data_IF_715936528224
#
_entry.id   IF_715936528224
#
_cell.length_a   1.000
_cell.length_b   1.000
_cell.length_c   1.000
_cell.angle_alpha   90.00
_cell.angle_beta   90.00
_cell.angle_gamma   90.00
#
_symmetry.space_group_name_H-M   'P 1'
#
loop_
_entity.id
_entity.type
_entity.pdbx_description
1 polymer ?
#
# COMPACT_ATOMS: atom_id res chain seq x y z
N UNK A 1 -3.66 36.20 21.47
CA UNK A 1 -2.69 36.39 20.64
C UNK A 1 -2.53 35.92 19.07
N UNK A 2 -3.09 37.28 18.61
CA UNK A 2 -3.62 37.49 16.79
C UNK A 2 -1.82 37.86 16.17
N UNK A 3 -2.19 36.45 15.23
CA UNK A 3 -1.02 36.60 14.00
C UNK A 3 -2.20 36.19 12.55
N UNK A 4 -2.53 37.47 12.18
CA UNK A 4 -2.81 37.85 11.10
C UNK A 4 -1.66 37.83 10.00
N UNK A 5 -1.29 36.81 9.16
CA UNK A 5 -0.57 37.44 7.97
C UNK A 5 -0.55 36.85 6.34
N UNK A 6 -0.82 38.16 5.80
CA UNK A 6 -0.68 37.94 4.85
C UNK A 6 -1.89 37.62 3.67
N UNK A 7 -2.86 37.98 2.83
CA UNK A 7 -3.87 37.76 2.29
C UNK A 7 -2.99 37.54 0.28
N UNK A 8 -2.91 36.89 0.09
CA UNK A 8 -2.93 36.04 -0.94
C UNK A 8 -4.27 35.72 -1.36
N UNK A 9 -5.07 36.48 -2.13
CA UNK A 9 -6.67 36.33 -2.67
C UNK A 9 -6.56 34.95 -3.99
N UNK A 10 -6.07 33.63 -2.66
CA UNK A 10 -6.63 32.64 -3.47
C UNK A 10 -7.70 32.71 -4.00
N UNK A 11 -8.40 32.76 -5.40
CA UNK A 11 -9.43 32.89 -6.04
C UNK A 11 -10.75 31.74 -5.12
N UNK A 12 -11.91 32.18 -4.71
CA UNK A 12 -12.61 31.62 -3.46
C UNK A 12 -12.92 30.48 -4.56
N UNK A 13 -12.46 29.21 -4.11
CA UNK A 13 -13.37 28.19 -5.00
C UNK A 13 -14.56 27.78 -4.71
N UNK A 14 -14.85 27.10 -5.44
CA UNK A 14 -16.65 26.88 -5.37
C UNK A 14 -17.65 26.31 -4.29
N UNK A 15 -16.45 25.24 -3.14
CA UNK A 15 -16.40 24.60 -2.76
C UNK A 15 -16.57 24.73 -0.92
N UNK A 16 -17.31 25.81 -0.39
CA UNK A 16 -16.65 26.25 0.95
C UNK A 16 -17.06 25.22 2.20
N UNK A 17 -16.03 25.00 2.89
CA UNK A 17 -16.20 24.03 3.85
C UNK A 17 -17.41 24.57 5.06
N UNK A 18 -18.44 23.37 5.39
CA UNK A 18 -19.12 24.27 6.30
C UNK A 18 -18.65 24.52 7.74
N UNK A 19 -17.78 24.08 7.97
CA UNK A 19 -17.29 23.58 9.43
C UNK A 19 -16.51 24.83 10.03
N UNK A 20 -15.19 25.10 8.52
CA UNK A 20 -14.23 26.02 8.83
C UNK A 20 -14.12 27.21 7.46
N UNK A 21 -13.06 27.74 7.49
CA UNK A 21 -12.89 28.83 6.61
C UNK A 21 -12.25 28.70 5.04
N UNK A 22 -11.76 27.12 5.52
CA UNK A 22 -11.11 26.38 4.15
C UNK A 22 -12.03 26.28 2.83
N UNK A 23 -11.85 27.08 1.86
CA UNK A 23 -12.02 26.75 0.42
C UNK A 23 -11.61 26.11 -0.59
N UNK A 24 -12.18 24.54 -0.52
CA UNK A 24 -11.42 23.52 -1.24
C UNK A 24 -11.81 24.22 -2.44
N UNK A 25 -10.43 23.59 -3.76
CA UNK A 25 -10.75 24.13 -5.25
C UNK A 25 -11.60 22.94 -5.84
N UNK A 26 -11.59 21.95 -5.31
CA UNK A 26 -12.37 20.72 -6.25
C UNK A 26 -13.52 20.11 -4.89
N UNK A 27 -14.50 19.23 -6.14
CA UNK A 27 -15.45 18.61 -4.90
C UNK A 27 -14.44 17.36 -4.14
N UNK A 28 -13.53 16.81 -5.24
CA UNK A 28 -12.90 16.12 -4.72
C UNK A 28 -12.04 16.32 -3.11
N UNK A 29 -11.19 17.66 -3.23
CA UNK A 29 -10.71 18.06 -2.15
C UNK A 29 -11.72 18.16 -0.72
N UNK A 30 -13.03 19.06 -1.44
CA UNK A 30 -13.71 19.35 0.05
C UNK A 30 -14.32 18.67 0.42
N UNK A 31 -14.55 16.89 -0.27
CA UNK A 31 -15.00 15.60 0.48
C UNK A 31 -13.74 15.24 1.61
N UNK A 32 -12.15 15.46 0.82
CA UNK A 32 -11.20 14.75 1.46
C UNK A 32 -11.02 15.66 2.88
N UNK A 33 -11.33 16.74 2.64
CA UNK A 33 -11.35 17.86 3.76
C UNK A 33 -11.93 17.80 4.79
N UNK A 34 -12.97 17.19 4.70
CA UNK A 34 -14.15 17.10 5.37
C UNK A 34 -13.79 15.71 6.50
N UNK A 35 -12.67 15.25 6.06
CA UNK A 35 -12.07 14.44 6.98
C UNK A 35 -11.07 14.40 8.33
N UNK A 36 -10.62 15.97 8.32
CA UNK A 36 -9.76 16.74 8.91
C UNK A 36 -11.28 16.84 10.39
N UNK A 37 -12.29 17.06 10.18
CA UNK A 37 -13.23 17.02 10.63
C UNK A 37 -14.46 16.26 11.17
N UNK A 38 -13.38 14.85 11.22
CA UNK A 38 -14.70 13.65 11.57
C UNK A 38 -14.31 12.52 12.83
N UNK A 39 -13.21 13.73 13.37
CA UNK A 39 -12.67 12.99 14.57
C UNK A 39 -14.03 13.38 15.29
N UNK A 40 -14.69 14.18 15.47
CA UNK A 40 -16.06 14.30 16.46
C UNK A 40 -17.16 12.69 16.27
N UNK A 41 -17.31 12.41 17.33
CA UNK A 41 -18.51 10.93 17.28
C UNK A 41 -19.85 11.22 16.84
N UNK A 42 -20.24 12.51 16.26
CA UNK A 42 -21.59 12.84 15.50
C UNK A 42 -21.47 13.45 14.47
N UNK A 43 -20.11 13.63 13.80
CA UNK A 43 -19.82 14.39 12.71
C UNK A 43 -20.40 13.81 11.51
N UNK A 44 -21.74 14.53 10.89
CA UNK A 44 -22.07 14.25 9.65
C UNK A 44 -21.36 15.01 8.56
N UNK A 45 -20.76 13.85 7.34
CA UNK A 45 -20.13 14.55 6.39
C UNK A 45 -21.31 15.02 5.33
N UNK A 46 -21.15 16.19 4.29
CA UNK A 46 -22.12 16.80 3.78
C UNK A 46 -21.49 17.03 2.64
N UNK A 47 -22.47 17.49 1.29
CA UNK A 47 -22.29 17.15 0.07
C UNK A 47 -21.74 18.97 0.15
N UNK A 48 -21.00 19.00 -0.68
CA UNK A 48 -19.90 20.12 -0.67
C UNK A 48 -20.65 21.06 -2.41
N UNK A 49 -21.75 19.90 -3.19
CA UNK A 49 -22.31 21.27 -3.90
C UNK A 49 -23.61 21.70 -3.66
N UNK A 50 -23.39 23.21 -4.01
CA UNK A 50 -24.44 24.38 -4.32
C UNK A 50 -25.80 23.52 -4.35
N UNK A 51 -26.51 23.73 -3.54
CA UNK A 51 -28.22 23.34 -3.42
C UNK A 51 -28.24 22.01 -3.28
N UNK A 52 -27.43 20.92 -3.24
CA UNK A 52 -27.52 19.66 -2.20
C UNK A 52 -27.57 19.74 -1.33
N UNK A 53 -28.28 19.10 -0.72
CA UNK A 53 -28.90 18.60 1.08
C UNK A 53 -28.52 17.35 1.61
N UNK A 54 -27.84 16.47 0.87
CA UNK A 54 -27.42 15.25 1.29
C UNK A 54 -26.36 15.57 2.25
N UNK A 55 -26.35 14.46 3.33
CA UNK A 55 -25.54 14.16 4.46
C UNK A 55 -25.56 12.99 4.64
N UNK A 56 -24.04 12.58 5.28
CA UNK A 56 -24.14 11.38 5.75
C UNK A 56 -23.24 11.01 7.10
N UNK A 57 -23.20 10.10 7.71
CA UNK A 57 -22.70 9.72 8.76
C UNK A 57 -21.22 9.08 8.55
N UNK A 58 -21.29 8.33 7.22
CA UNK A 58 -20.22 8.02 6.31
C UNK A 58 -19.75 8.28 5.30
N UNK A 59 -18.16 8.40 5.45
CA UNK A 59 -17.36 8.98 4.37
C UNK A 59 -17.31 8.28 3.25
N UNK A 60 -17.67 6.81 2.87
CA UNK A 60 -17.99 6.20 1.78
C UNK A 60 -19.63 6.23 1.35
N UNK A 61 -20.80 6.42 2.27
CA UNK A 61 -21.60 7.06 1.49
C UNK A 61 -21.83 8.37 1.23
N UNK A 62 -20.94 9.56 1.46
CA UNK A 62 -20.91 10.57 1.05
C UNK A 62 -20.30 10.51 -0.16
N UNK A 63 -19.28 9.79 -0.91
CA UNK A 63 -18.61 9.58 -1.80
C UNK A 63 -19.47 9.35 -2.64
N UNK A 64 -19.63 7.85 -2.03
CA UNK A 64 -21.03 7.46 -3.25
C UNK A 64 -21.78 8.00 -3.88
N UNK A 65 -23.08 9.09 -2.57
CA UNK A 65 -23.59 10.15 -3.24
C UNK A 65 -22.96 10.86 -4.20
N UNK A 66 -22.15 11.62 -3.97
CA UNK A 66 -21.57 12.77 -4.89
C UNK A 66 -21.10 11.61 -6.44
N UNK A 67 -20.86 10.57 -6.43
CA UNK A 67 -20.04 9.84 -7.70
C UNK A 67 -21.98 9.62 -8.78
N UNK A 68 -22.47 9.46 -7.88
CA UNK A 68 -23.78 9.18 -8.46
C UNK A 68 -24.92 10.29 -8.92
N UNK A 69 -24.79 11.53 -8.17
CA UNK A 69 -26.22 12.32 -8.24
C UNK A 69 -25.19 13.50 -8.71
N UNK A 70 -24.12 13.73 -8.54
CA UNK A 70 -23.33 14.77 -8.66
C UNK A 70 -22.28 14.97 -10.16
N UNK A 71 -22.42 13.66 -10.80
CA UNK A 71 -21.66 13.46 -12.12
C UNK A 71 -21.70 14.34 -13.18
N UNK A 72 -22.44 15.50 -13.30
CA UNK A 72 -22.35 16.68 -14.41
C UNK A 72 -21.80 18.00 -13.57
N UNK A 73 -22.02 17.97 -12.46
CA UNK A 73 -21.25 19.15 -11.27
C UNK A 73 -19.85 19.15 -11.54
N UNK A 74 -19.19 17.92 -11.72
CA UNK A 74 -17.71 17.50 -11.77
C UNK A 74 -17.11 18.41 -12.82
N UNK A 75 -17.84 18.52 -13.73
CA UNK A 75 -17.45 19.17 -15.16
C UNK A 75 -17.66 20.13 -15.41
N UNK A 76 -18.30 20.94 -14.74
CA UNK A 76 -18.07 22.70 -15.01
C UNK A 76 -16.37 23.03 -14.84
N UNK A 77 -16.00 22.96 -15.81
CA UNK A 77 -14.43 23.37 -16.23
C UNK A 77 -15.14 24.59 -17.72
N UNK A 78 -14.56 25.80 -17.63
CA UNK A 78 -14.79 26.23 -18.69
C UNK A 78 -14.13 26.24 -20.15
N UNK A 79 -14.33 25.74 -20.84
CA UNK A 79 -13.77 26.10 -22.40
C UNK A 79 -13.12 24.74 -22.60
N UNK A 80 -13.27 24.28 -24.29
CA UNK A 80 -12.24 23.45 -25.16
C UNK A 80 -12.91 21.60 -25.18
N UNK A 81 -13.66 21.05 -26.28
CA UNK A 81 -13.99 20.22 -26.39
C UNK A 81 -13.23 19.69 -27.63
N UNK A 82 -11.92 19.19 -27.12
CA UNK A 82 -10.59 18.42 -27.82
C UNK A 82 -11.32 17.03 -27.63
N UNK A 83 -10.85 16.62 -29.22
CA UNK A 83 -11.37 15.17 -29.72
C UNK A 83 -10.08 14.27 -29.57
N UNK A 84 -10.10 13.12 -28.65
CA UNK A 84 -8.61 12.05 -28.46
C UNK A 84 -8.59 10.87 -30.21
N UNK A 85 -6.82 11.19 -30.53
CA UNK A 85 -6.82 10.65 -31.82
C UNK A 85 -6.49 9.25 -30.91
N UNK A 86 -6.36 8.15 -32.63
CA UNK A 86 -5.87 7.14 -32.28
C UNK A 86 -4.49 6.97 -32.84
N UNK A 87 -3.53 6.56 -31.62
CA UNK A 87 -1.82 6.57 -31.23
C UNK A 87 -1.65 5.73 -32.48
N UNK A 88 -2.14 4.99 -33.32
CA UNK A 88 -1.53 3.56 -33.38
C UNK A 88 -0.75 4.26 -34.96
N UNK A 89 0.37 3.93 -35.30
CA UNK A 89 1.54 4.09 -36.32
C UNK A 89 1.79 3.12 -37.12
N UNK A 90 1.75 2.55 -38.51
CA UNK A 90 1.85 1.56 -38.98
C UNK A 90 2.67 2.12 -40.30
N UNK A 91 3.06 1.49 -41.04
CA UNK A 91 3.85 1.91 -42.94
C UNK A 91 3.91 2.80 -43.06
N UNK A 92 3.95 3.86 -41.77
CA UNK A 92 4.34 5.23 -42.40
C UNK A 92 2.72 6.05 -42.75
N UNK A 93 1.18 5.43 -42.28
CA UNK A 93 -0.10 5.84 -42.62
C UNK A 93 -0.34 5.77 -41.02
N UNK A 94 -1.24 6.84 -40.58
CA UNK A 94 -1.88 7.32 -39.45
C UNK A 94 -3.15 6.80 -39.24
N UNK A 95 -3.59 6.16 -37.99
CA UNK A 95 -5.23 5.46 -38.11
C UNK A 95 -6.09 7.11 -37.63
N UNK A 96 -6.88 7.04 -38.87
CA UNK A 96 -7.57 8.50 -38.87
C UNK A 96 -9.15 8.42 -37.87
N UNK A 97 -8.68 7.47 -36.94
CA UNK A 97 -9.56 7.48 -36.18
C UNK A 97 -9.50 8.53 -34.90
N UNK A 98 -10.79 9.41 -34.67
CA UNK A 98 -11.35 10.44 -33.04
C UNK A 98 -12.15 9.73 -32.36
N UNK A 99 -12.32 9.86 -31.43
CA UNK A 99 -13.17 9.90 -30.63
C UNK A 99 -12.93 11.08 -29.09
N UNK A 100 -14.63 11.37 -28.45
CA UNK A 100 -14.07 12.25 -27.19
C UNK A 100 -13.68 11.29 -26.01
N UNK A 101 -14.14 9.92 -26.41
CA UNK A 101 -13.96 8.73 -25.22
C UNK A 101 -12.84 7.80 -25.46
N UNK A 102 -12.29 7.83 -24.46
CA UNK A 102 -10.74 7.00 -24.24
C UNK A 102 -11.59 5.57 -24.07
N UNK A 103 -12.62 5.07 -23.81
CA UNK A 103 -13.15 3.65 -23.85
C UNK A 103 -13.78 3.75 -24.99
N UNK A 104 -14.16 4.19 -26.30
CA UNK A 104 -14.28 3.61 -27.83
C UNK A 104 -12.65 4.03 -28.27
N UNK A 105 -11.92 4.45 -28.11
CA UNK A 105 -10.59 4.74 -28.74
C UNK A 105 -9.97 3.42 -27.97
N UNK A 106 -10.01 2.95 -26.80
CA UNK A 106 -9.55 1.45 -26.48
C UNK A 106 -10.13 0.38 -27.27
N UNK A 107 -12.02 0.13 -27.07
CA UNK A 107 -12.35 -0.58 -28.05
C UNK A 107 -11.95 -0.92 -29.44
N UNK A 108 -11.31 0.90 -30.09
CA UNK A 108 -11.50 0.57 -31.45
C UNK A 108 -9.90 -0.03 -31.72
N UNK A 109 -8.87 0.09 -30.72
CA UNK A 109 -7.84 -0.23 -30.71
C UNK A 109 -7.68 -1.78 -30.48
N UNK A 110 -8.26 -2.17 -29.78
CA UNK A 110 -8.40 -3.59 -29.80
C UNK A 110 -9.07 -4.23 -31.02
N UNK A 111 -10.50 -3.80 -31.63
CA UNK A 111 -10.99 -3.83 -32.18
C UNK A 111 -10.46 -4.11 -34.05
N UNK A 112 -10.05 -2.96 -34.23
CA UNK A 112 -8.98 -2.79 -35.71
C UNK A 112 -7.48 -2.77 -35.21
N UNK A 113 -6.68 -2.97 -35.01
CA UNK A 113 -5.21 -2.76 -34.48
C UNK A 113 -5.23 -4.07 -33.93
N UNK A 114 -5.06 -4.78 -32.77
CA UNK A 114 -4.74 -5.48 -31.86
C UNK A 114 -5.50 -7.11 -32.39
N UNK A 115 -6.65 -6.88 -32.80
CA UNK A 115 -7.07 -8.38 -33.37
C UNK A 115 -6.72 -8.72 -35.01
N UNK A 116 -5.99 -7.91 -35.51
CA UNK A 116 -5.11 -7.80 -37.00
C UNK A 116 -3.63 -8.41 -36.43
N UNK A 117 -3.02 -8.32 -34.74
CA UNK A 117 -1.93 -9.02 -34.03
C UNK A 117 -1.03 -7.70 -34.66
N UNK A 118 -1.34 -6.59 -34.59
CA UNK A 118 -0.85 -5.04 -34.90
C UNK A 118 -0.40 -4.77 -33.41
N UNK A 119 1.13 -4.06 -33.55
CA UNK A 119 1.54 -3.31 -31.91
C UNK A 119 0.40 -2.13 -31.77
N UNK A 120 -0.02 -2.09 -30.20
CA UNK A 120 -0.15 -0.57 -29.97
C UNK A 120 0.09 -0.52 -28.79
N UNK A 121 0.80 1.07 -28.71
CA UNK A 121 1.08 1.31 -27.36
C UNK A 121 -0.38 2.18 -26.15
N UNK A 122 0.20 2.20 -24.70
CA UNK A 122 -1.06 3.06 -24.08
C UNK A 122 -1.68 4.18 -25.13
N UNK A 123 -2.74 3.91 -25.00
CA UNK A 123 -3.05 5.46 -24.95
C UNK A 123 -3.59 6.63 -24.52
N UNK A 124 -2.62 6.13 -23.08
CA UNK A 124 -2.76 7.52 -22.19
C UNK A 124 -1.08 7.70 -22.13
N UNK A 125 -1.00 9.38 -21.92
CA UNK A 125 0.10 10.10 -22.13
C UNK A 125 1.08 9.24 -20.95
N UNK A 126 2.21 9.77 -21.23
CA UNK A 126 3.23 9.39 -20.01
C UNK A 126 2.60 8.26 -19.28
N UNK A 127 2.02 7.45 -20.07
CA UNK A 127 1.75 6.04 -18.60
C UNK A 127 3.48 5.66 -18.46
N UNK A 128 4.92 5.42 -19.47
CA UNK A 128 5.49 4.95 -18.68
C UNK A 128 5.53 3.53 -18.96
N UNK A 129 5.13 2.88 -19.19
CA UNK A 129 5.11 1.44 -19.93
C UNK A 129 5.71 1.46 -21.22
N UNK A 130 6.96 1.03 -21.15
CA UNK A 130 7.65 0.74 -22.19
C UNK A 130 7.32 -0.20 -23.66
N UNK A 131 6.37 -0.93 -23.30
CA UNK A 131 6.24 -1.98 -24.40
C UNK A 131 5.34 -1.91 -24.90
N UNK A 132 4.73 -2.14 -26.29
CA UNK A 132 3.67 -1.94 -27.15
C UNK A 132 2.71 -3.65 -26.91
N UNK A 133 1.31 -3.26 -26.70
CA UNK A 133 0.15 -4.38 -26.74
C UNK A 133 0.55 -5.40 -28.06
N UNK A 134 0.54 -6.34 -28.04
CA UNK A 134 -0.16 -7.40 -28.77
C UNK A 134 -1.37 -7.38 -29.09
N UNK A 135 -1.95 -8.53 -27.39
CA UNK A 135 -3.12 -8.46 -27.04
C UNK A 135 -4.06 -7.74 -26.39
N UNK A 136 -5.36 -7.64 -26.55
CA UNK A 136 -6.56 -7.06 -26.47
C UNK A 136 -6.37 -7.10 -24.63
N UNK A 137 -6.69 -8.51 -24.31
CA UNK A 137 -6.48 -8.96 -22.82
C UNK A 137 -5.24 -8.12 -22.30
N UNK A 138 -4.16 -8.21 -22.43
CA UNK A 138 -3.36 -7.09 -21.40
C UNK A 138 -3.37 -5.65 -21.93
N UNK A 139 -3.70 -5.24 -22.83
CA UNK A 139 -3.87 -4.09 -22.61
C UNK A 139 -5.04 -3.58 -21.75
N UNK A 140 -6.00 -4.51 -21.62
CA UNK A 140 -7.01 -4.20 -20.82
C UNK A 140 -7.39 -4.30 -19.37
N UNK A 141 -5.59 -5.51 -18.88
CA UNK A 141 -5.50 -5.61 -17.80
C UNK A 141 -4.28 -4.62 -17.44
N UNK A 142 -3.66 -3.94 -18.04
CA UNK A 142 -2.58 -2.91 -17.56
C UNK A 142 -3.54 -1.66 -17.66
N UNK A 143 -4.70 -1.37 -18.33
CA UNK A 143 -5.38 0.00 -18.33
C UNK A 143 -6.42 -0.06 -16.77
N UNK A 144 -6.62 -1.50 -16.28
CA UNK A 144 -7.42 -1.66 -15.21
C UNK A 144 -6.74 -2.06 -14.08
N UNK A 145 -5.51 -1.95 -14.24
CA UNK A 145 -4.64 -1.81 -13.21
C UNK A 145 -4.00 -0.75 -12.67
N UNK A 146 -3.09 -0.28 -13.90
CA UNK A 146 -2.27 1.17 -13.76
C UNK A 146 -3.10 2.91 -14.07
N UNK A 147 -4.20 2.50 -14.39
CA UNK A 147 -5.51 3.58 -14.95
C UNK A 147 -6.80 3.10 -14.16
N UNK A 148 -6.60 3.29 -12.57
CA UNK A 148 -8.30 3.42 -12.11
C UNK A 148 -9.24 4.43 -13.01
N UNK A 149 -9.95 4.27 -13.56
CA UNK A 149 -11.02 4.49 -13.95
C UNK A 149 -11.27 5.27 -15.16
N UNK A 150 -10.20 4.16 -16.20
CA UNK A 150 -10.01 4.31 -17.59
C UNK A 150 -11.63 4.36 -17.95
N UNK A 151 -12.55 3.34 -17.68
CA UNK A 151 -13.55 3.16 -17.73
C UNK A 151 -14.97 3.78 -17.72
N UNK A 152 -14.36 5.22 -16.39
CA UNK A 152 -15.45 6.28 -16.45
C UNK A 152 -15.59 7.03 -17.57
N UNK A 153 -17.06 7.50 -17.90
CA UNK A 153 -16.90 8.76 -18.99
C UNK A 153 -16.09 9.82 -18.28
N UNK A 154 -14.90 10.21 -18.94
CA UNK A 154 -14.45 11.86 -18.77
C UNK A 154 -13.16 11.57 -18.16
N UNK A 155 -12.10 10.24 -18.90
CA UNK A 155 -11.12 10.51 -18.25
C UNK A 155 -10.01 11.23 -18.94
N UNK A 156 -8.66 11.64 -18.53
CA UNK A 156 -7.84 12.68 -18.54
C UNK A 156 -7.88 13.27 -20.05
N UNK A 157 -8.33 14.21 -20.23
CA UNK A 157 -8.00 14.72 -21.59
C UNK A 157 -6.29 14.87 -21.82
N UNK A 158 -5.37 14.22 -23.52
CA UNK A 158 -4.25 14.76 -23.39
C UNK A 158 -4.04 15.91 -24.03
N UNK A 159 -3.26 16.70 -23.71
CA UNK A 159 -2.63 17.95 -24.54
C UNK A 159 -2.14 17.45 -25.80
N UNK A 160 -2.58 18.15 -26.98
CA UNK A 160 -1.89 17.82 -28.24
C UNK A 160 0.00 18.31 -28.10
N UNK A 161 0.45 17.12 -29.03
CA UNK A 161 2.47 17.56 -29.14
C UNK A 161 2.41 17.61 -30.49
N UNK A 162 2.96 19.57 -30.86
CA UNK A 162 3.39 19.07 -32.07
C UNK A 162 4.67 18.34 -32.31
N UNK A 163 5.29 18.33 -33.10
CA UNK A 163 6.18 17.22 -33.69
C UNK A 163 7.64 17.62 -32.98
N UNK A 164 8.43 17.19 -32.42
CA UNK A 164 9.69 17.33 -33.14
C UNK A 164 10.56 16.47 -33.07
N UNK A 165 11.29 15.74 -34.11
CA UNK A 165 11.90 14.72 -34.07
C UNK A 165 13.32 14.56 -33.62
N UNK A 166 13.35 13.25 -32.84
CA UNK A 166 14.83 12.97 -32.45
C UNK A 166 14.71 11.30 -33.24
N UNK A 167 15.99 11.15 -33.33
CA UNK A 167 16.37 9.86 -34.16
C UNK A 167 16.25 8.45 -33.64
N UNK A 168 16.04 7.55 -34.63
CA UNK A 168 15.94 5.48 -33.99
C UNK A 168 17.49 4.93 -33.98
N UNK A 169 17.43 4.60 -32.81
CA UNK A 169 18.29 3.84 -32.50
C UNK A 169 18.00 1.91 -32.38
N UNK A 170 18.25 1.49 -33.09
CA UNK A 170 18.20 -0.09 -33.48
C UNK A 170 19.00 -0.15 -32.47
N UNK A 171 18.56 -1.81 -31.41
CA UNK A 171 19.81 -2.45 -31.13
C UNK A 171 18.75 -4.00 -31.01
N UNK A 172 19.32 -4.65 -31.59
CA UNK A 172 19.48 -6.27 -32.22
C UNK A 172 19.88 -6.67 -31.14
N UNK A 173 18.66 -7.82 -30.47
CA UNK A 173 19.33 -8.28 -29.51
C UNK A 173 19.81 -9.75 -30.04
N UNK A 174 21.37 -10.31 -29.39
CA UNK A 174 21.63 -11.13 -29.50
C UNK A 174 21.85 -11.74 -28.18
N UNK A 175 21.35 -13.32 -28.54
CA UNK A 175 21.48 -14.56 -27.51
C UNK A 175 22.61 -14.95 -27.32
N UNK A 176 23.12 -15.27 -26.27
CA UNK A 176 24.59 -16.03 -25.86
C UNK A 176 24.53 -16.60 -24.41
N UNK A 177 24.61 -17.39 -24.30
CA UNK A 177 25.04 -18.57 -22.77
C UNK A 177 26.47 -19.09 -23.25
N UNK A 178 27.34 -18.95 -22.36
CA UNK A 178 28.04 -19.68 -21.98
C UNK A 178 29.51 -19.10 -21.58
N UNK A 179 29.98 -19.80 -20.28
CA UNK A 179 31.03 -19.83 -19.73
C UNK A 179 32.26 -19.22 -20.49
N UNK A 180 33.38 -18.60 -20.12
CA UNK A 180 34.43 -18.60 -20.05
C UNK A 180 35.39 -17.53 -18.92
N UNK A 181 36.03 -18.38 -18.35
CA UNK A 181 37.34 -17.23 -17.51
C UNK A 181 38.14 -16.85 -17.92
N UNK A 182 38.01 -15.16 -17.73
CA UNK A 182 39.65 -15.26 -18.20
C UNK A 182 40.12 -13.47 -16.90
N UNK A 183 41.01 -13.79 -16.44
CA UNK A 183 41.87 -12.70 -15.29
C UNK A 183 41.80 -11.60 -16.37
N UNK A 184 41.10 -9.97 -15.48
CA UNK A 184 41.72 -8.79 -15.76
C UNK A 184 41.98 -8.30 -14.29
N UNK A 185 43.07 -7.61 -13.95
CA UNK A 185 42.79 -6.86 -12.49
C UNK A 185 43.16 -5.34 -13.46
N UNK A 186 42.50 -4.24 -13.16
CA UNK A 186 43.25 -2.86 -13.08
C UNK A 186 43.23 -2.55 -11.61
N UNK A 187 44.15 -1.82 -11.40
CA UNK A 187 44.69 -1.07 -9.87
C UNK A 187 43.80 -0.23 -10.54
N UNK A 188 44.43 1.15 -8.96
CA UNK A 188 43.07 1.43 -8.14
C UNK A 188 42.93 2.71 -8.60
N UNK A 189 41.46 3.40 -8.69
CA UNK A 189 41.04 4.23 -8.80
C UNK A 189 40.36 4.82 -7.59
N UNK A 190 41.49 5.72 -6.64
CA UNK A 190 40.49 6.63 -5.62
C UNK A 190 39.26 6.28 -5.06
N UNK A 191 39.79 5.62 -3.76
CA UNK A 191 38.60 5.36 -3.13
C UNK A 191 38.20 6.80 -2.23
N UNK A 192 36.74 7.61 -3.18
CA UNK A 192 35.90 8.18 -2.47
C UNK A 192 35.04 7.09 -1.24
N UNK A 193 35.84 7.09 0.56
CA UNK A 193 35.08 6.61 1.56
C UNK A 193 33.92 7.04 1.55
N UNK A 194 32.84 6.58 0.76
CA UNK A 194 31.51 7.29 1.33
C UNK A 194 30.60 6.37 2.16
N UNK A 195 31.46 5.58 3.37
CA UNK A 195 30.93 4.98 4.55
C UNK A 195 30.52 6.52 5.27
N UNK A 196 29.28 6.44 4.68
CA UNK A 196 27.83 7.12 5.36
C UNK A 196 26.76 5.72 5.31
N UNK A 197 27.14 4.75 5.52
CA UNK A 197 26.72 4.01 7.01
C UNK A 197 26.09 4.43 8.17
N UNK A 198 25.14 5.22 7.81
CA UNK A 198 24.18 5.29 8.87
C UNK A 198 23.16 4.33 9.07
N UNK A 199 23.59 4.09 10.53
CA UNK A 199 22.39 2.70 10.95
C UNK A 199 20.74 3.69 10.39
N UNK A 200 20.25 3.08 9.49
CA UNK A 200 19.31 3.60 8.82
C UNK A 200 18.55 1.72 8.94
N UNK A 201 17.39 2.01 10.07
CA UNK A 201 16.60 1.04 10.35
C UNK A 201 16.64 0.54 8.95
N UNK A 202 16.82 -0.73 8.68
CA UNK A 202 16.84 -1.54 7.32
C UNK A 202 14.67 -1.70 6.77
N UNK A 203 14.75 -1.08 5.91
CA UNK A 203 13.33 -0.91 5.53
C UNK A 203 12.42 -2.56 5.88
N UNK A 204 13.23 -3.49 5.72
CA UNK A 204 12.86 -4.72 6.20
C UNK A 204 12.24 -5.10 7.42
N UNK A 205 13.28 -4.39 8.37
CA UNK A 205 12.91 -4.55 9.91
C UNK A 205 11.53 -3.49 10.27
N UNK A 206 11.46 -2.40 9.63
CA UNK A 206 10.39 -1.75 10.19
C UNK A 206 9.06 -2.75 9.42
N UNK A 207 8.87 -3.26 7.86
CA UNK A 207 8.33 -3.85 7.43
C UNK A 207 7.64 -5.12 9.03
N UNK A 208 8.54 -5.61 9.10
CA UNK A 208 8.56 -7.15 10.23
C UNK A 208 8.08 -6.56 11.21
N UNK A 209 7.77 -5.18 11.67
CA UNK A 209 7.55 -4.79 12.62
C UNK A 209 6.82 -4.26 12.72
N UNK A 210 6.13 -3.69 11.48
CA UNK A 210 4.54 -3.45 11.63
C UNK A 210 4.03 -4.49 11.14
N UNK A 211 4.30 -5.57 10.77
CA UNK A 211 3.46 -6.32 10.35
C UNK A 211 3.10 -7.63 11.12
N UNK A 212 4.30 -7.58 12.74
CA UNK A 212 3.75 -8.01 13.85
C UNK A 212 2.93 -7.48 14.71
N UNK A 213 2.76 -5.82 14.58
CA UNK A 213 2.07 -5.35 14.93
C UNK A 213 0.70 -5.92 14.86
N UNK A 214 0.49 -5.63 13.52
CA UNK A 214 -0.53 -6.28 12.55
C UNK A 214 -1.53 -7.82 13.49
N UNK A 215 -0.21 -8.35 13.65
CA UNK A 215 -0.13 -9.73 14.00
C UNK A 215 -0.91 -10.15 15.11
N UNK A 216 -0.49 -9.17 16.32
CA UNK A 216 -0.58 -9.05 17.83
C UNK A 216 -2.05 -8.48 17.78
N UNK A 217 -2.23 -7.82 17.11
CA UNK A 217 -3.85 -7.15 17.37
C UNK A 217 -5.43 -8.35 16.78
N UNK A 218 -4.44 -9.49 15.57
CA UNK A 218 -5.16 -10.43 15.25
C UNK A 218 -5.25 -11.74 16.38
N UNK A 219 -3.89 -12.01 16.77
CA UNK A 219 -3.57 -13.00 17.88
C UNK A 219 -4.07 -12.94 19.06
N UNK A 220 -3.42 -12.03 19.71
CA UNK A 220 -2.90 -11.16 21.66
C UNK A 220 -4.39 -10.50 21.91
N UNK A 221 -4.45 -9.22 20.72
CA UNK A 221 -5.95 -8.71 21.39
C UNK A 221 -7.05 -9.06 20.36
N UNK A 222 -7.08 -9.80 19.74
CA UNK A 222 -8.08 -10.62 19.16
C UNK A 222 -9.46 -9.82 18.46
N UNK A 223 -8.95 -9.01 17.62
CA UNK A 223 -9.69 -7.34 17.06
C UNK A 223 -10.01 -8.48 16.09
N UNK A 224 -11.56 -7.99 15.87
CA UNK A 224 -12.44 -8.38 14.09
C UNK A 224 -11.07 -8.03 13.14
N UNK A 225 -11.08 -8.54 12.26
CA UNK A 225 -10.44 -8.02 10.15
C UNK A 225 -10.63 -6.50 10.19
N UNK A 226 -12.19 -6.58 10.61
CA UNK A 226 -13.17 -4.77 10.19
C UNK A 226 -11.81 -3.67 10.84
N UNK A 227 -11.88 -4.14 12.04
CA UNK A 227 -11.25 -3.21 12.94
C UNK A 227 -9.83 -2.84 12.98
N UNK A 228 -9.90 -4.42 12.71
CA UNK A 228 -7.49 -3.81 12.63
C UNK A 228 -7.65 -3.29 10.77
N UNK A 229 -8.57 -3.63 9.69
CA UNK A 229 -8.97 -2.65 8.64
C UNK A 229 -8.90 -0.71 8.51
N UNK A 230 -9.68 -0.79 9.63
CA UNK A 230 -9.97 0.77 10.40
C UNK A 230 -8.83 1.40 10.58
N UNK A 231 -7.80 0.47 11.42
CA UNK A 231 -6.47 1.14 11.74
C UNK A 231 -5.52 1.18 10.60
N UNK A 232 -5.38 -0.15 10.10
CA UNK A 232 -4.80 0.21 8.54
C UNK A 232 -5.24 1.56 7.67
N UNK A 233 -6.47 1.70 7.68
CA UNK A 233 -6.97 3.03 7.02
C UNK A 233 -6.29 4.15 7.68
N UNK A 234 -6.79 4.32 8.69
CA UNK A 234 -6.45 5.46 9.61
C UNK A 234 -4.76 5.56 9.45
N UNK A 235 -3.45 4.46 9.38
CA UNK A 235 -2.57 4.47 9.21
C UNK A 235 -1.95 5.14 7.78
N UNK A 236 -2.54 4.57 6.47
CA UNK A 236 -2.60 4.90 5.67
C UNK A 236 -2.96 6.73 5.34
N UNK A 237 -4.21 6.99 5.73
CA UNK A 237 -4.32 8.60 5.99
C UNK A 237 -3.35 9.55 6.33
N UNK A 238 -3.06 9.26 7.77
CA UNK A 238 -2.30 9.81 8.86
C UNK A 238 -0.83 9.78 7.88
N UNK A 239 -0.26 8.99 6.96
CA UNK A 239 1.29 9.15 6.38
C UNK A 239 0.97 9.57 5.46
N UNK A 240 -0.57 9.85 4.68
CA UNK A 240 -0.65 10.39 3.48
C UNK A 240 -0.63 12.53 3.80
N UNK A 241 -1.02 12.77 4.97
CA UNK A 241 -1.55 13.99 5.54
C UNK A 241 0.49 14.80 5.72
N UNK A 242 0.79 13.49 6.86
CA UNK A 242 2.20 13.99 6.77
C UNK A 242 3.55 14.37 5.66
N UNK A 243 3.01 12.91 4.61
CA UNK A 243 3.90 13.42 3.51
C UNK A 243 3.86 14.52 2.58
N UNK A 244 2.23 14.84 2.27
CA UNK A 244 1.47 15.86 1.50
C UNK A 244 2.26 17.11 2.41
N UNK A 245 2.18 17.21 3.97
CA UNK A 245 2.68 18.37 4.76
C UNK A 245 4.38 18.57 4.32
N UNK A 246 5.03 17.33 4.58
CA UNK A 246 6.44 17.35 4.21
C UNK A 246 6.52 17.56 2.67
N UNK A 247 6.41 17.03 1.76
CA UNK A 247 6.36 17.53 0.41
C UNK A 247 5.82 18.93 0.33
N UNK A 248 4.81 19.92 0.66
CA UNK A 248 4.72 21.25 0.45
C UNK A 248 5.78 21.95 1.06
N UNK A 249 6.46 21.16 2.21
CA UNK A 249 7.76 22.31 2.36
C UNK A 249 8.62 22.17 1.99
N UNK A 250 9.05 20.96 1.10
CA UNK A 250 10.40 20.44 0.71
C UNK A 250 10.48 21.02 -0.83
N UNK A 251 8.78 21.42 -1.70
CA UNK A 251 8.95 21.56 -2.86
C UNK A 251 8.89 23.26 -2.78
N UNK A 252 8.54 23.63 -1.85
CA UNK A 252 9.12 25.72 -1.43
C UNK A 252 10.31 25.52 -1.55
N UNK A 253 10.95 24.97 -0.88
CA UNK A 253 12.75 24.86 -0.64
C UNK A 253 13.27 25.04 -1.64
N UNK A 254 12.87 23.89 -2.51
CA UNK A 254 13.70 23.58 -3.85
C UNK A 254 13.25 24.36 -4.49
N UNK A 255 12.18 25.40 -4.98
CA UNK A 255 11.64 25.99 -5.50
C UNK A 255 12.05 27.47 -5.64
N UNK A 256 13.02 27.75 -4.12
CA UNK A 256 13.62 29.13 -3.78
C UNK A 256 15.04 28.55 -4.17
N UNK A 257 15.72 27.60 -4.72
CA UNK A 257 16.46 26.45 -4.75
C UNK A 257 16.81 27.00 -6.64
N UNK A 258 15.94 27.56 -7.21
CA UNK A 258 16.05 27.29 -8.49
C UNK A 258 15.89 25.97 -9.14
N UNK A 259 15.11 24.66 -8.41
CA UNK A 259 15.11 23.58 -8.94
C UNK A 259 14.06 23.35 -10.26
N UNK A 260 13.91 22.81 -10.88
CA UNK A 260 12.61 22.66 -11.82
C UNK A 260 11.93 21.87 -11.01
N UNK A 261 10.09 22.50 -11.40
CA UNK A 261 8.86 22.16 -10.89
C UNK A 261 9.08 20.18 -11.14
N UNK A 262 9.54 20.04 -12.21
CA UNK A 262 9.33 18.18 -12.68
C UNK A 262 10.89 17.58 -12.09
N UNK A 263 11.50 18.51 -10.80
CA UNK A 263 12.70 17.82 -10.71
C UNK A 263 12.03 17.61 -9.21
N UNK A 264 11.26 18.81 -8.61
CA UNK A 264 11.00 18.80 -7.72
C UNK A 264 9.49 17.34 -7.00
N UNK A 265 9.01 17.35 -7.81
CA UNK A 265 7.88 15.83 -8.37
C UNK A 265 8.30 14.67 -8.45
N UNK A 266 9.44 14.52 -9.31
CA UNK A 266 10.38 13.41 -9.29
C UNK A 266 11.15 13.00 -7.43
N UNK A 267 11.61 14.25 -7.20
CA UNK A 267 12.13 13.93 -5.65
C UNK A 267 10.70 13.83 -4.88
N UNK A 268 10.10 14.90 -4.94
CA UNK A 268 8.78 14.38 -3.88
C UNK A 268 8.53 12.56 -4.04
N UNK A 269 8.03 12.36 -5.16
CA UNK A 269 8.09 11.05 -5.55
C UNK A 269 8.80 9.84 -4.86
N UNK A 270 10.26 10.34 -5.12
CA UNK A 270 11.27 9.13 -4.57
C UNK A 270 11.17 9.30 -3.07
N UNK A 271 10.92 10.62 -2.42
CA UNK A 271 10.86 10.27 -1.05
C UNK A 271 9.48 9.30 -0.50
N UNK A 272 8.49 10.02 -1.15
CA UNK A 272 7.28 9.04 -0.67
C UNK A 272 7.37 7.78 -0.96
N UNK A 273 8.41 7.24 -1.86
CA UNK A 273 8.06 5.73 -2.02
C UNK A 273 9.64 5.25 -0.95
N UNK A 274 10.67 6.24 -0.52
CA UNK A 274 11.39 5.71 0.62
C UNK A 274 11.17 5.54 1.91
N UNK A 275 9.92 6.46 2.41
CA UNK A 275 9.26 5.57 3.55
C UNK A 275 8.19 4.79 3.63
N UNK A 276 8.95 3.44 4.60
CA UNK A 276 7.97 2.39 5.03
C UNK A 276 6.90 2.52 4.99
N UNK A 277 6.33 3.28 6.05
CA UNK A 277 5.00 3.36 6.45
C UNK A 277 3.87 3.51 4.76
N UNK A 278 4.67 4.53 4.43
CA UNK A 278 3.78 4.44 3.11
C UNK A 278 3.84 3.29 2.45
N UNK A 279 4.89 2.48 2.07
CA UNK A 279 4.71 1.41 1.25
C UNK A 279 3.92 0.34 1.42
N UNK A 280 4.02 0.13 2.47
CA UNK A 280 3.03 -1.31 3.03
C UNK A 280 1.06 -0.70 3.55
N UNK A 281 1.21 0.41 2.92
CA UNK A 281 -0.50 1.02 3.30
C UNK A 281 -1.13 1.26 1.98
N UNK A 282 -0.07 1.72 1.02
CA UNK A 282 -0.71 2.33 -0.25
C UNK A 282 -0.29 1.12 -1.45
N UNK A 283 -1.51 -0.05 -1.93
CA UNK A 283 -1.27 -0.92 -2.79
C UNK A 283 -0.55 -0.44 -4.32
N UNK A 284 -0.19 0.76 -4.32
CA UNK A 284 0.60 1.22 -5.88
C UNK A 284 1.62 1.49 -5.83
N UNK A 285 2.89 0.98 -4.40
CA UNK A 285 3.94 1.83 -3.84
C UNK A 285 4.45 -0.06 -4.39
N UNK A 286 6.23 0.53 -4.76
CA UNK A 286 6.34 -0.74 -4.80
C UNK A 286 6.95 -1.60 -3.88
N UNK A 287 6.76 -2.64 -3.70
CA UNK A 287 7.19 -3.43 -2.10
C UNK A 287 6.14 -4.39 -1.27
N UNK A 288 6.51 -4.86 -0.43
CA UNK A 288 5.12 -5.47 0.46
C UNK A 288 3.81 -4.72 0.67
N UNK A 289 2.82 -4.57 1.00
CA UNK A 289 1.81 -4.44 0.93
C UNK A 289 0.98 -5.33 2.48
N UNK A 290 0.02 -4.22 3.15
CA UNK A 290 -0.57 -4.87 4.29
C UNK A 290 -1.89 -4.33 4.16
N UNK A 291 -2.74 -3.86 2.77
CA UNK A 291 -3.73 -3.08 2.82
C UNK A 291 -5.00 -3.11 3.20
N UNK A 292 -5.10 -4.82 3.27
CA UNK A 292 -6.37 -6.05 3.25
C UNK A 292 -5.78 -7.14 4.15
N UNK A 293 -6.68 -7.83 4.92
CA UNK A 293 -6.80 -8.69 5.60
C UNK A 293 -6.41 -9.98 4.69
N UNK A 294 -6.39 -10.08 3.51
CA UNK A 294 -5.64 -11.60 2.36
C UNK A 294 -4.15 -10.94 2.46
N UNK A 295 -3.84 -9.74 2.23
CA UNK A 295 -2.48 -9.48 1.83
C UNK A 295 -2.03 -9.39 3.21
N UNK A 296 -2.16 -8.74 4.47
CA UNK A 296 -1.68 -9.06 5.78
C UNK A 296 -1.30 -10.71 6.23
N UNK A 297 -2.47 -11.59 6.32
CA UNK A 297 -2.18 -13.19 6.04
C UNK A 297 -1.19 -13.89 5.53
N UNK A 298 -1.09 -13.06 3.69
CA UNK A 298 -0.11 -13.56 3.27
C UNK A 298 1.07 -13.18 3.48
N UNK A 299 1.25 -12.08 4.26
CA UNK A 299 2.82 -11.37 4.72
C UNK A 299 3.02 -12.52 5.32
N UNK A 300 2.02 -12.97 6.68
CA UNK A 300 2.68 -13.76 7.48
C UNK A 300 2.90 -15.05 7.60
N UNK A 301 2.06 -15.66 7.03
CA UNK A 301 2.47 -16.64 6.16
C UNK A 301 3.67 -17.06 5.26
N UNK A 302 3.84 -15.66 4.75
CA UNK A 302 5.39 -16.13 3.77
C UNK A 302 6.51 -15.34 5.04
N UNK A 303 6.72 -14.81 6.01
CA UNK A 303 7.75 -13.94 6.79
C UNK A 303 8.44 -14.38 8.24
N UNK A 304 6.84 -15.04 8.69
CA UNK A 304 6.75 -15.22 9.92
C UNK A 304 6.41 -16.98 9.46
N UNK A 305 6.49 -17.57 11.06
CA UNK A 305 6.53 -19.34 11.17
C UNK A 305 4.76 -19.10 11.67
N UNK A 306 3.79 -18.47 10.70
CA UNK A 306 2.69 -18.27 11.31
C UNK A 306 1.88 -19.51 10.84
N UNK A 307 1.18 -19.91 11.62
CA UNK A 307 0.48 -21.06 11.99
C UNK A 307 -1.16 -20.65 11.54
N UNK A 308 -1.96 -20.47 10.53
CA UNK A 308 -3.41 -20.25 10.46
C UNK A 308 -4.13 -20.97 10.91
N UNK A 309 -5.38 -20.63 11.96
CA UNK A 309 -6.79 -21.38 12.30
C UNK A 309 -7.42 -21.99 11.26
N UNK A 310 -7.54 -23.55 11.35
CA UNK A 310 -8.25 -24.34 10.94
C UNK A 310 -9.72 -24.15 11.25
N UNK A 311 -10.50 -24.08 10.25
CA UNK A 311 -11.71 -23.77 10.30
C UNK A 311 -12.97 -24.85 10.25
N UNK A 312 -13.97 -25.17 11.23
CA UNK A 312 -14.53 -26.33 11.21
C UNK A 312 -15.91 -25.94 11.27
N UNK A 313 -16.42 -26.59 9.98
CA UNK A 313 -18.19 -26.46 10.21
C UNK A 313 -18.86 -26.90 11.15
N UNK A 314 -19.76 -26.33 12.34
CA UNK A 314 -20.38 -27.08 13.25
C UNK A 314 -21.64 -27.63 12.97
N UNK A 315 -21.75 -27.18 11.91
CA UNK A 315 -23.13 -28.02 10.70
C UNK A 315 -22.74 -28.87 9.68
N UNK A 316 -22.64 -30.24 9.89
CA UNK A 316 -22.20 -31.25 9.29
C UNK A 316 -23.45 -31.45 8.33
N UNK A 317 -24.45 -31.26 8.29
CA UNK A 317 -25.77 -31.65 7.19
C UNK A 317 -25.39 -30.05 5.98
N UNK A 318 -24.83 -28.95 6.30
CA UNK A 318 -24.13 -27.80 5.32
C UNK A 318 -22.74 -27.20 5.34
N UNK A 319 -22.48 -27.59 4.49
CA UNK A 319 -21.23 -27.47 4.37
C UNK A 319 -21.26 -25.60 4.05
N UNK A 320 -21.75 -25.60 3.12
CA UNK A 320 -21.86 -23.90 2.87
C UNK A 320 -22.31 -22.93 4.50
N UNK A 321 -22.78 -23.72 5.50
CA UNK A 321 -23.10 -22.69 6.71
C UNK A 321 -21.73 -21.46 7.08
N UNK A 322 -22.55 -20.51 7.98
CA UNK A 322 -21.70 -19.62 8.38
C UNK A 322 -21.47 -19.97 9.93
N UNK A 323 -22.07 -20.94 10.46
CA UNK A 323 -21.69 -21.52 11.36
C UNK A 323 -20.38 -22.17 12.00
N UNK A 324 -19.19 -21.28 11.71
CA UNK A 324 -17.82 -22.33 11.86
C UNK A 324 -17.20 -22.02 13.16
N UNK A 325 -16.28 -22.99 13.54
CA UNK A 325 -15.33 -22.75 14.88
C UNK A 325 -14.30 -22.25 14.04
N UNK A 326 -13.54 -22.04 14.33
CA UNK A 326 -11.53 -21.68 14.43
C UNK A 326 -11.24 -21.95 15.46
N UNK A 327 -9.90 -22.96 15.41
CA UNK A 327 -8.73 -23.64 16.09
C UNK A 327 -7.21 -23.20 15.53
N UNK A 328 -6.20 -23.09 16.33
CA UNK A 328 -5.11 -23.23 15.92
C UNK A 328 -4.53 -24.84 16.48
N UNK A 329 -4.04 -25.08 15.46
CA UNK A 329 -3.48 -26.51 15.88
C UNK A 329 -2.01 -26.61 16.82
N UNK A 330 -2.92 -27.20 18.12
CA UNK A 330 -1.61 -26.59 19.40
C UNK A 330 -0.59 -27.56 19.08
N UNK A 331 -0.86 -29.01 18.27
CA UNK A 331 0.25 -30.05 17.82
C UNK A 331 1.31 -29.26 16.65
N UNK A 332 0.98 -28.96 15.50
CA UNK A 332 1.65 -28.07 14.27
C UNK A 332 2.28 -27.09 15.07
N UNK A 333 1.71 -26.07 16.09
CA UNK A 333 2.24 -24.85 16.89
C UNK A 333 2.95 -25.39 18.07
N UNK A 334 3.29 -26.54 18.93
CA UNK A 334 4.54 -26.68 19.43
C UNK A 334 5.39 -27.65 18.79
N UNK A 335 5.38 -28.41 17.18
CA UNK A 335 6.42 -28.92 16.68
C UNK A 335 6.88 -27.83 15.97
N UNK A 336 6.17 -26.65 15.25
CA UNK A 336 6.83 -25.65 14.93
C UNK A 336 7.74 -24.43 16.18
N UNK A 337 7.39 -24.44 17.00
CA UNK A 337 8.16 -24.14 18.24
C UNK A 337 9.35 -24.89 18.79
N UNK A 338 9.10 -26.22 18.72
CA UNK A 338 10.22 -27.03 19.06
C UNK A 338 11.54 -27.38 17.78
N UNK A 339 11.17 -26.77 16.60
CA UNK A 339 11.73 -26.68 15.40
C UNK A 339 12.47 -25.59 15.21
N UNK A 340 12.35 -24.21 16.41
CA UNK A 340 13.15 -22.90 16.21
C UNK A 340 14.42 -22.67 17.13
N UNK A 341 15.81 -22.44 16.51
CA UNK A 341 16.76 -22.80 17.46
C UNK A 341 17.16 -22.12 18.29
N UNK A 342 16.50 -20.99 18.55
CA UNK A 342 16.44 -20.01 19.93
C UNK A 342 15.85 -21.06 21.33
N UNK A 343 14.52 -21.41 20.54
CA UNK A 343 14.05 -22.52 21.36
C UNK A 343 14.92 -23.77 21.65
N UNK A 344 15.48 -24.66 20.76
CA UNK A 344 16.50 -25.48 21.03
C UNK A 344 17.63 -25.05 21.75
N UNK A 345 18.12 -24.11 21.70
CA UNK A 345 19.31 -23.68 22.52
C UNK A 345 18.57 -23.21 23.59
N UNK A 346 17.96 -22.87 24.28
CA UNK A 346 17.19 -22.43 25.65
C UNK A 346 17.11 -24.16 26.12
N UNK A 347 16.43 -24.83 25.67
CA UNK A 347 15.76 -26.68 25.77
C UNK A 347 17.47 -27.14 26.17
N UNK A 348 18.09 -26.47 25.41
CA UNK A 348 19.86 -27.24 25.38
C UNK A 348 20.65 -26.45 26.98
N UNK A 349 20.63 -25.30 26.57
CA UNK A 349 20.88 -24.78 27.97
C UNK A 349 19.90 -24.92 29.19
N UNK A 350 19.00 -25.22 29.33
CA UNK A 350 18.53 -25.93 30.59
C UNK A 350 18.73 -27.09 30.98
N UNK A 351 19.20 -27.59 30.26
CA UNK A 351 19.90 -29.39 30.74
C UNK A 351 21.04 -29.17 31.04
N UNK A 352 21.51 -28.21 31.17
CA UNK A 352 23.19 -27.79 31.52
C UNK A 352 23.48 -26.52 32.25
N UNK A 353 22.26 -26.55 32.98
CA UNK A 353 21.57 -25.59 34.44
C UNK A 353 22.39 -26.57 35.58
N UNK A 354 23.29 -26.72 36.28
CA UNK A 354 23.28 -27.48 37.56
C UNK A 354 22.61 -26.62 38.32
N UNK A 355 21.89 -26.98 39.07
CA UNK A 355 21.40 -26.29 40.27
C UNK A 355 22.67 -26.00 41.10
N UNK A 356 22.41 -24.27 41.27
CA UNK A 356 23.31 -24.01 42.35
C UNK A 356 22.51 -24.24 43.90
N UNK A 357 23.79 -24.88 45.21
CA UNK A 357 23.64 -25.59 46.00
C UNK A 357 22.36 -24.81 46.98
N UNK A 358 21.81 -24.36 47.02
CA UNK A 358 20.96 -23.53 47.05
C UNK A 358 19.28 -23.73 46.80
N UNK A 359 18.70 -23.68 45.85
CA UNK A 359 18.09 -24.11 45.31
C UNK A 359 17.42 -25.62 45.05
N UNK A 360 17.08 -26.10 46.01
CA UNK A 360 16.23 -27.71 45.36
C UNK A 360 14.99 -27.21 44.21
N UNK A 361 15.64 -27.60 43.28
CA UNK A 361 14.87 -28.13 41.57
C UNK A 361 14.78 -29.75 42.01
N UNK A 362 12.81 -29.95 41.89
CA UNK A 362 13.42 -31.29 41.73
C UNK A 362 13.13 -31.51 40.22
N UNK A 363 13.45 -33.10 40.09
CA UNK A 363 13.08 -33.29 38.35
C UNK A 363 12.14 -33.79 38.20
N UNK A 364 11.73 -33.47 36.69
CA UNK A 364 10.18 -33.68 36.07
C UNK A 364 10.02 -35.00 35.91
N UNK A 365 10.81 -36.16 35.64
CA UNK A 365 10.65 -37.36 35.36
C UNK A 365 10.62 -38.43 36.43
N UNK A 366 11.02 -38.15 37.95
CA UNK A 366 11.35 -38.76 39.01
C UNK A 366 10.27 -39.11 39.52
N UNK A 367 9.65 -40.83 40.11
CA UNK A 367 8.11 -40.67 40.92
C UNK A 367 8.61 -39.98 42.29
N UNK A 368 9.43 -39.30 42.72
CA UNK A 368 10.53 -38.74 44.09
C UNK A 368 10.51 -37.54 44.26
N UNK A 369 8.91 -37.34 45.40
CA UNK A 369 9.06 -35.99 45.74
C UNK A 369 9.74 -35.68 47.11
N UNK A 370 10.23 -34.84 47.10
CA UNK A 370 11.26 -34.43 48.20
C UNK A 370 10.28 -33.19 48.80
N UNK A 371 10.05 -33.54 49.90
CA UNK A 371 9.48 -32.35 50.95
C UNK A 371 10.48 -31.32 51.64
N UNK A 372 10.54 -30.30 51.17
CA UNK A 372 11.27 -29.15 52.17
C UNK A 372 10.34 -28.76 53.16
N UNK A 373 10.77 -28.41 54.13
CA UNK A 373 9.64 -28.02 55.05
C UNK A 373 9.76 -26.65 55.59
N UNK A 374 10.99 -25.95 54.86
CA UNK A 374 11.26 -24.29 55.05
C UNK A 374 10.83 -23.38 54.27
N UNK A 375 10.32 -23.43 53.33
CA UNK A 375 10.79 -22.35 52.17
C UNK A 375 9.16 -22.48 51.52
N UNK A 376 8.80 -20.63 51.58
CA UNK A 376 7.68 -20.60 50.53
C UNK A 376 7.97 -20.68 49.69
N UNK A 377 6.97 -21.38 48.28
CA UNK A 377 7.02 -21.77 47.23
C UNK A 377 7.57 -20.36 46.31
N UNK A 378 8.86 -20.13 46.00
CA UNK A 378 9.36 -19.46 45.11
C UNK A 378 8.24 -19.41 43.82
N UNK A 379 7.24 -18.11 43.17
CA UNK A 379 6.44 -19.12 42.29
C UNK A 379 7.47 -19.36 41.39
N UNK A 380 7.11 -20.60 40.39
CA UNK A 380 7.79 -20.79 39.05
C UNK A 380 7.14 -19.75 38.22
N UNK A 381 7.40 -18.47 37.47
CA UNK A 381 6.94 -18.25 36.13
C UNK A 381 7.73 -19.00 35.15
N UNK A 382 6.53 -20.15 34.84
CA UNK A 382 6.44 -20.81 33.53
C UNK A 382 5.76 -19.30 32.91
N UNK A 383 7.05 -19.03 31.95
CA UNK A 383 6.33 -18.29 30.69
C UNK A 383 5.22 -19.26 29.74
N UNK A 384 4.72 -19.94 30.16
CA UNK A 384 3.06 -20.43 29.87
C UNK A 384 2.00 -19.43 30.27
N UNK A 385 2.25 -18.53 31.29
CA UNK A 385 0.99 -17.46 31.29
C UNK A 385 0.60 -17.25 29.99
N UNK A 386 1.33 -16.44 29.15
CA UNK A 386 0.79 -16.04 27.77
C UNK A 386 0.24 -17.18 26.87
N UNK A 387 0.65 -18.46 27.21
CA UNK A 387 0.06 -19.50 26.13
C UNK A 387 -1.96 -19.72 26.74
N UNK A 388 -2.02 -19.72 27.99
CA UNK A 388 -3.26 -19.84 28.27
C UNK A 388 -4.26 -19.01 28.31
N UNK A 389 -3.56 -17.59 28.45
CA UNK A 389 -4.51 -16.47 28.02
C UNK A 389 -4.92 -16.39 25.92
N UNK A 390 -4.03 -16.74 25.28
CA UNK A 390 -4.66 -17.36 24.10
C UNK A 390 -5.73 -18.62 23.61
N UNK A 391 -6.44 -18.91 24.64
CA UNK A 391 -6.94 -20.23 24.58
C UNK A 391 -7.91 -20.36 25.38
N UNK A 392 -8.80 -18.85 25.29
CA UNK A 392 -9.93 -18.59 25.87
C UNK A 392 -10.50 -17.47 25.12
#
# INVERSE_FOLDING_TARGET
>A
MLLIIGGVELNPGPFPCKVCPVVPQTIASSIRHQLLHSNSRYFEYFCPVESCMYNSTSFGALKYHVSMFHRKTRHQDPDATEQTLCPHFNDGQRCVFSTASLQELVQHLCEKHLKKGEHVACPIQDCGFPKNFTKATTLRVHLSQYHKDWRAEGCPKLPHIGIAAVPELSFEEEDFGAELEEDYTPEPAEHFDESLNSDALNDEQVYDSIAKFYLNLYAVDVLPATLIQGICDDLAFMSEIVQGRLNCMLSTELNKLGVSEHQVRLISHKMKLADPIYVLHHKSAPGPSLTSDYLRKKYFSTNFDYIPPVEVNLNEDDPASDDKYQYISPTETLTRQFEDPSVQEEIDTSFLRQPESSDVISDYTSESLFISEDHPPKEIHFLLIRILSMLC
#
